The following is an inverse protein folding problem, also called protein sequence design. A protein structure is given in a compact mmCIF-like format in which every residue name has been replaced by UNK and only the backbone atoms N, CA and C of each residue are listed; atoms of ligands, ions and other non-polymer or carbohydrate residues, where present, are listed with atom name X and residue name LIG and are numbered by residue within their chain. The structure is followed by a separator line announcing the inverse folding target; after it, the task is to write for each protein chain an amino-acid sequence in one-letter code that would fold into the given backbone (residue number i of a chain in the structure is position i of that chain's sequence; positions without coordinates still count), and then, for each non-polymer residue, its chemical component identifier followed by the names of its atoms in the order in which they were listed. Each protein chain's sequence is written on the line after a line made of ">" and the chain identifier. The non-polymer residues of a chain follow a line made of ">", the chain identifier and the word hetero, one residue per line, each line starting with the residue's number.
data_IF_172509192031
#
_entry.id   IF_172509192031
#
_cell.length_a   1.000
_cell.length_b   1.000
_cell.length_c   1.000
_cell.angle_alpha   90.00
_cell.angle_beta   90.00
_cell.angle_gamma   90.00
#
_symmetry.space_group_name_H-M   'P 1'
#
loop_
_entity.id
_entity.type
_entity.pdbx_description
1 polymer ?
#
# COMPACT_ATOMS: atom_id res chain seq x y z
N UNK A 1 -2.06 -14.64 1.98
CA UNK A 1 -2.72 -13.38 1.88
C UNK A 1 -1.88 -13.10 0.84
N UNK A 2 -2.94 -11.83 0.13
CA UNK A 2 -2.07 -11.67 -1.52
C UNK A 2 -1.55 -10.81 -1.77
N UNK A 3 -2.28 -9.83 -0.89
CA UNK A 3 -1.59 -8.04 -0.65
C UNK A 3 -1.97 -7.79 0.83
N UNK A 4 -1.29 -6.75 1.55
CA UNK A 4 -1.62 -6.23 2.41
C UNK A 4 -0.98 -4.49 2.80
N UNK A 5 -1.66 -3.98 2.58
CA UNK A 5 -1.84 -2.42 3.58
C UNK A 5 -2.02 -1.92 4.48
N UNK A 6 -0.98 -1.80 5.22
CA UNK A 6 -0.73 -1.23 6.43
C UNK A 6 -1.33 0.56 6.59
N UNK A 7 -2.55 0.29 7.47
CA UNK A 7 -3.14 1.73 7.11
C UNK A 7 -3.02 2.52 8.59
N UNK A 8 -2.04 2.01 9.56
CA UNK A 8 -2.10 2.69 10.87
C UNK A 8 -0.92 3.98 10.21
N UNK A 9 -1.31 5.20 11.56
CA UNK A 9 -0.25 6.37 11.28
C UNK A 9 1.18 6.14 11.01
N UNK A 10 1.74 4.95 12.02
CA UNK A 10 3.03 4.79 11.25
C UNK A 10 3.74 4.36 9.90
N UNK A 11 2.68 4.11 8.99
CA UNK A 11 2.71 3.67 7.78
C UNK A 11 2.56 4.82 6.90
N UNK A 12 2.28 6.00 6.66
CA UNK A 12 1.94 7.22 6.40
C UNK A 12 2.28 8.39 7.03
N UNK A 13 2.07 8.48 7.88
CA UNK A 13 2.05 10.21 8.50
C UNK A 13 2.99 10.64 8.14
N UNK A 14 4.71 10.55 8.18
CA UNK A 14 5.72 11.04 7.93
C UNK A 14 5.80 11.52 6.47
N UNK A 15 5.43 11.00 5.37
CA UNK A 15 5.27 11.40 4.09
C UNK A 15 4.11 11.97 4.01
N UNK A 16 3.31 11.74 4.12
CA UNK A 16 1.62 12.19 3.88
C UNK A 16 1.32 12.85 4.96
N UNK A 17 1.58 12.60 6.47
CA UNK A 17 0.60 13.82 6.65
C UNK A 17 -0.69 13.12 7.26
N UNK A 18 -1.65 13.90 7.68
CA UNK A 18 -2.86 13.70 7.66
C UNK A 18 -3.62 13.07 6.18
N UNK A 19 -3.51 13.29 5.46
CA UNK A 19 -3.90 12.71 4.13
C UNK A 19 -3.17 11.44 3.38
N UNK A 20 -4.13 10.73 3.80
CA UNK A 20 -4.23 8.65 4.33
C UNK A 20 -4.81 8.57 2.32
N UNK A 21 -5.96 9.50 1.70
CA UNK A 21 -6.20 9.10 0.77
C UNK A 21 -5.17 8.94 -0.28
N UNK A 22 -3.91 10.52 -0.27
CA UNK A 22 -2.90 10.09 -1.56
C UNK A 22 -1.46 8.99 -0.93
N UNK A 23 -1.42 8.43 0.29
CA UNK A 23 -0.98 7.67 0.45
C UNK A 23 -1.09 6.07 -0.15
N UNK A 24 -3.01 5.97 -0.03
CA UNK A 24 -3.59 4.29 -0.64
C UNK A 24 -3.90 4.81 -2.43
N UNK A 25 -3.71 5.68 -2.45
CA UNK A 25 -3.98 5.99 -3.91
C UNK A 25 -2.29 5.84 -4.43
N UNK A 26 -1.21 6.06 -3.95
CA UNK A 26 0.07 6.07 -4.33
C UNK A 26 0.85 4.69 -3.92
N UNK A 27 -0.19 4.30 -3.04
CA UNK A 27 0.21 2.72 -2.84
C UNK A 27 -0.07 1.95 -4.08
N UNK A 28 -1.30 1.92 -4.49
CA UNK A 28 -2.15 1.32 -5.96
C UNK A 28 -1.13 1.43 -6.91
N UNK A 29 -0.70 2.91 -7.35
CA UNK A 29 0.42 3.07 -8.38
C UNK A 29 1.56 2.21 -8.44
N UNK A 30 2.41 1.37 -7.25
CA UNK A 30 3.50 1.26 -6.85
C UNK A 30 3.50 -0.36 -6.56
N UNK A 31 2.30 -0.86 -6.75
CA UNK A 31 1.90 -2.23 -5.88
C UNK A 31 2.60 -3.08 -7.63
N UNK A 32 3.81 -4.31 -6.83
CA UNK A 32 4.26 -5.62 -7.74
C UNK A 32 3.10 -6.38 -8.00
N UNK A 33 2.50 -6.05 -8.67
CA UNK A 33 1.04 -7.29 -9.49
C UNK A 33 1.58 -8.85 -9.76
N UNK A 34 2.86 -8.80 -10.18
CA UNK A 34 3.39 -10.20 -10.61
C UNK A 34 4.10 -11.04 -9.42
N UNK A 35 4.55 -10.07 -8.43
CA UNK A 35 4.41 -10.57 -6.90
C UNK A 35 3.12 -11.24 -6.32
N UNK A 36 2.12 -10.50 -6.32
CA UNK A 36 0.95 -10.49 -6.03
C UNK A 36 0.82 -12.27 -6.32
N UNK A 37 0.19 -11.95 -8.04
CA UNK A 37 0.26 -13.05 -8.71
C UNK A 37 0.55 -14.21 -8.55
N UNK A 38 1.65 -14.49 -8.26
CA UNK A 38 2.90 -15.36 -7.91
C UNK A 38 2.01 -16.43 -6.42
N UNK A 39 1.61 -15.08 -5.75
CA UNK A 39 1.08 -15.72 -4.17
C UNK A 39 -0.44 -16.79 -4.57
N UNK A 40 -1.18 -16.47 -5.43
CA UNK A 40 -2.40 -16.74 -5.57
C UNK A 40 -2.03 -18.56 -6.34
N UNK A 41 -1.20 -18.94 -6.35
CA UNK A 41 -0.37 -20.27 -6.65
C UNK A 41 -0.75 -21.66 -5.74
#
# INVERSE_FOLDING_TARGET
>A
PVLVLDVFEHAFMVDYGLKRADYIETFFKNIDWAAAEGRLK
#
